data_IF_509281573233
#
_entry.id   IF_509281573233
#
_cell.length_a   1.000
_cell.length_b   1.000
_cell.length_c   1.000
_cell.angle_alpha   90.00
_cell.angle_beta   90.00
_cell.angle_gamma   90.00
#
_symmetry.space_group_name_H-M   'P 1'
#
loop_
_entity.id
_entity.type
_entity.pdbx_description
1 polymer ?
#
# COMPACT_ATOMS: atom_id res chain seq x y z
N UNK A 1 17.56 14.63 69.45
CA UNK A 1 17.28 13.44 68.92
C UNK A 1 16.11 12.58 68.23
N UNK A 2 15.38 13.26 67.74
CA UNK A 2 15.03 12.30 66.31
C UNK A 2 14.18 11.34 67.00
N UNK A 3 13.17 11.34 66.32
CA UNK A 3 12.59 10.95 64.78
C UNK A 3 10.64 11.34 64.97
N UNK A 4 10.34 12.32 63.73
CA UNK A 4 9.85 12.08 62.32
C UNK A 4 8.15 12.60 62.49
N UNK A 5 8.15 13.29 61.59
CA UNK A 5 6.80 13.11 61.58
C UNK A 5 6.25 12.47 59.96
N UNK A 6 5.37 12.03 59.64
CA UNK A 6 4.41 11.66 58.67
C UNK A 6 3.02 11.86 58.38
N UNK A 7 2.64 12.91 57.73
CA UNK A 7 1.79 13.71 57.59
C UNK A 7 0.93 12.83 56.54
N UNK A 8 -0.38 12.44 56.88
CA UNK A 8 -1.14 11.57 56.30
C UNK A 8 -1.59 12.56 54.33
N UNK A 9 -0.79 11.85 53.77
CA UNK A 9 -1.12 12.07 52.52
C UNK A 9 -2.48 11.56 51.88
N UNK A 10 -3.30 12.16 51.42
CA UNK A 10 -4.59 11.70 50.57
C UNK A 10 -4.28 11.26 49.35
N UNK A 11 -4.82 10.32 49.06
CA UNK A 11 -5.12 9.74 47.91
C UNK A 11 -5.05 10.46 46.90
N UNK A 12 -4.47 10.30 45.62
CA UNK A 12 -4.83 11.10 43.93
C UNK A 12 -4.14 9.53 43.47
N UNK A 13 -4.84 8.49 43.41
CA UNK A 13 -4.69 7.86 41.92
C UNK A 13 -4.70 8.07 40.65
N UNK A 14 -3.60 9.40 40.40
CA UNK A 14 -3.58 8.99 38.80
C UNK A 14 -3.41 7.86 37.85
N UNK A 15 -4.17 7.46 37.59
CA UNK A 15 -4.36 5.92 36.54
C UNK A 15 -4.42 6.89 35.26
N UNK A 16 -2.90 7.23 34.67
CA UNK A 16 -2.81 7.70 33.48
C UNK A 16 -3.10 6.93 32.51
N UNK A 17 -4.25 6.59 31.76
CA UNK A 17 -4.09 5.41 30.67
C UNK A 17 -3.35 5.84 29.74
N UNK A 18 -2.89 3.95 29.21
CA UNK A 18 -2.10 3.83 27.83
C UNK A 18 -2.33 4.36 26.64
N UNK A 19 -1.09 4.98 26.52
CA UNK A 19 -0.65 5.42 24.76
C UNK A 19 -0.84 4.16 23.93
N UNK A 20 -1.73 3.46 23.67
CA UNK A 20 -2.29 2.56 22.93
C UNK A 20 -2.65 3.50 21.77
N UNK A 21 -1.65 4.29 21.32
CA UNK A 21 -2.15 4.66 19.73
C UNK A 21 -1.33 3.56 18.94
N UNK A 22 -2.12 2.55 19.03
CA UNK A 22 -1.84 1.39 18.17
C UNK A 22 -1.21 1.66 16.91
N UNK A 23 0.25 0.71 16.49
CA UNK A 23 -0.44 0.55 15.28
C UNK A 23 -1.26 1.18 13.99
N UNK A 24 -1.81 1.69 13.19
CA UNK A 24 -2.21 1.75 12.27
C UNK A 24 -2.10 0.15 11.51
N UNK A 25 -2.17 -0.51 11.96
CA UNK A 25 -2.62 -1.58 10.77
C UNK A 25 -3.15 -1.28 9.84
N UNK A 26 -2.73 -1.09 8.45
CA UNK A 26 -2.68 -0.83 7.37
C UNK A 26 -3.63 -1.42 6.84
N UNK A 27 -5.24 -0.99 7.15
CA UNK A 27 -6.36 -2.01 6.47
C UNK A 27 -5.93 -2.65 5.48
N UNK A 28 -6.55 -4.07 5.46
CA UNK A 28 -6.24 -4.76 4.13
C UNK A 28 -7.03 -3.99 2.79
N UNK A 29 -6.12 -4.15 1.79
CA UNK A 29 -7.40 -3.85 0.45
C UNK A 29 -8.35 -4.77 0.45
N UNK A 30 -9.79 -4.35 0.14
CA UNK A 30 -10.76 -4.83 0.07
C UNK A 30 -10.49 -5.71 -1.31
N UNK A 31 -9.39 -5.35 -2.46
CA UNK A 31 -9.84 -5.74 -3.63
C UNK A 31 -8.05 -5.99 -3.61
N UNK A 32 -7.41 -6.82 -4.13
CA UNK A 32 -6.16 -6.95 -4.72
C UNK A 32 -5.92 -7.47 -5.84
N UNK A 33 -5.32 -6.91 -7.51
CA UNK A 33 -5.11 -7.72 -8.69
C UNK A 33 -3.55 -7.48 -8.78
N UNK A 34 -3.29 -8.31 -9.74
CA UNK A 34 -2.16 -8.62 -10.10
C UNK A 34 -2.06 -8.52 -11.50
N UNK A 35 -0.43 -7.65 -12.10
CA UNK A 35 -0.54 -8.18 -13.53
C UNK A 35 0.74 -8.10 -14.11
N UNK A 36 0.97 -9.20 -15.30
CA UNK A 36 2.08 -9.20 -15.84
C UNK A 36 2.25 -8.28 -17.44
N UNK A 37 3.16 -6.99 -16.68
CA UNK A 37 4.04 -6.62 -18.08
C UNK A 37 4.29 -7.07 -18.99
N UNK A 38 4.14 -6.64 -19.98
CA UNK A 38 5.20 -7.79 -21.40
C UNK A 38 6.98 -7.53 -20.68
N UNK A 39 7.27 -6.45 -20.63
CA UNK A 39 8.63 -6.18 -20.30
C UNK A 39 8.61 -4.38 -19.42
N UNK A 40 9.96 -4.90 -19.04
CA UNK A 40 10.74 -3.91 -17.92
C UNK A 40 10.34 -2.29 -18.34
N UNK A 41 10.76 -1.98 -19.76
CA UNK A 41 10.40 -1.13 -20.43
C UNK A 41 8.75 -0.86 -20.42
N UNK A 42 7.63 -1.44 -19.86
CA UNK A 42 6.59 -0.93 -20.22
C UNK A 42 5.95 -0.11 -18.51
N UNK A 43 6.82 -0.06 -17.49
CA UNK A 43 6.92 0.30 -16.06
C UNK A 43 6.15 2.06 -16.32
N UNK A 44 7.04 2.99 -17.29
CA UNK A 44 6.04 4.51 -17.57
C UNK A 44 5.08 4.03 -17.87
N UNK A 45 4.49 3.32 -18.79
CA UNK A 45 3.19 3.24 -19.52
C UNK A 45 2.10 2.93 -18.26
N UNK A 46 2.78 1.69 -17.69
CA UNK A 46 1.77 1.54 -16.51
C UNK A 46 1.92 2.71 -15.97
N UNK A 47 2.39 3.23 -14.81
CA UNK A 47 2.39 4.68 -14.12
C UNK A 47 1.28 5.82 -14.82
N UNK A 48 1.97 5.69 -16.11
CA UNK A 48 0.75 6.94 -16.59
C UNK A 48 -0.83 6.68 -16.96
N UNK A 49 -0.67 5.00 -16.85
CA UNK A 49 -2.40 4.51 -16.84
C UNK A 49 -2.96 4.50 -15.65
N UNK A 50 -2.48 4.46 -14.41
CA UNK A 50 -2.62 4.02 -12.99
C UNK A 50 -2.72 5.81 -12.82
N UNK A 51 -2.01 6.82 -13.11
CA UNK A 51 -1.92 8.25 -13.01
C UNK A 51 -3.54 8.94 -14.07
N UNK A 52 -3.77 8.50 -15.09
CA UNK A 52 -5.24 8.73 -15.68
C UNK A 52 -6.17 8.36 -14.93
N UNK A 53 -6.21 6.94 -14.60
CA UNK A 53 -7.52 6.36 -13.70
C UNK A 53 -7.65 7.13 -12.84
N UNK A 54 -6.22 7.59 -11.70
CA UNK A 54 -6.50 8.68 -10.69
C UNK A 54 -7.05 9.77 -11.10
N UNK A 55 -6.71 10.39 -11.88
CA UNK A 55 -7.36 11.98 -12.80
C UNK A 55 -8.96 11.45 -13.00
N UNK A 56 -8.92 10.60 -13.90
CA UNK A 56 -10.56 10.61 -13.97
C UNK A 56 -11.53 10.55 -12.70
N UNK A 57 -10.72 9.75 -11.51
CA UNK A 57 -11.78 9.85 -10.67
C UNK A 57 -11.16 10.55 -9.42
N UNK A 58 -10.67 11.96 -9.87
CA UNK A 58 -10.39 13.20 -9.16
C UNK A 58 -9.36 12.92 -8.06
N UNK A 59 -8.21 11.92 -7.82
CA UNK A 59 -7.54 10.96 -6.73
C UNK A 59 -6.42 12.38 -6.60
N UNK A 60 -5.84 12.48 -5.80
CA UNK A 60 -4.64 12.84 -6.08
C UNK A 60 -3.48 11.89 -5.73
N UNK A 61 -2.77 11.82 -7.35
CA UNK A 61 -2.15 10.94 -7.47
C UNK A 61 -0.54 10.93 -6.20
N UNK A 62 0.32 10.30 -6.12
CA UNK A 62 1.64 10.02 -5.51
C UNK A 62 2.22 9.29 -6.57
N UNK A 63 3.85 9.70 -6.47
CA UNK A 63 4.81 8.41 -6.80
C UNK A 63 5.79 8.43 -6.14
N UNK A 64 6.29 7.33 -5.49
CA UNK A 64 7.38 8.17 -4.04
C UNK A 64 8.41 6.33 -4.85
N UNK A 65 8.34 6.01 -5.73
CA UNK A 65 9.07 5.10 -6.63
C UNK A 65 10.55 5.11 -6.54
N UNK A 66 11.28 6.01 -6.89
CA UNK A 66 11.91 6.70 -6.68
C UNK A 66 13.00 6.87 -5.00
N UNK A 67 11.89 7.60 -4.73
CA UNK A 67 12.60 7.71 -2.78
C UNK A 67 12.47 6.08 -2.02
N UNK A 68 11.55 4.95 -2.53
CA UNK A 68 11.43 3.88 -1.71
C UNK A 68 12.73 3.19 -2.77
N UNK A 69 12.95 3.09 -3.56
CA UNK A 69 14.23 2.48 -4.20
C UNK A 69 15.56 3.24 -3.55
N UNK A 70 15.62 4.52 -3.09
CA UNK A 70 16.59 4.96 -2.80
C UNK A 70 16.71 3.99 -1.28
N UNK A 71 15.21 4.61 -0.38
CA UNK A 71 15.33 3.64 0.45
C UNK A 71 16.18 2.24 0.63
N UNK A 72 15.07 1.47 -0.31
CA UNK A 72 15.80 -0.32 -0.44
C UNK A 72 17.08 -0.42 -1.10
N UNK A 73 17.76 0.90 -1.20
CA UNK A 73 19.21 0.46 -1.59
C UNK A 73 19.98 0.58 -0.53
N UNK A 74 19.62 1.11 0.50
CA UNK A 74 19.91 1.38 1.91
C UNK A 74 20.34 0.25 2.27
N UNK A 75 18.98 -0.23 2.38
CA UNK A 75 19.01 -1.61 3.47
C UNK A 75 19.32 -2.50 2.80
N UNK A 76 19.52 -2.81 1.42
CA UNK A 76 20.28 -3.72 0.67
C UNK A 76 21.15 -4.61 1.36
N UNK A 77 20.27 -6.09 1.85
CA UNK A 77 21.08 -7.02 2.12
C UNK A 77 20.60 -8.25 1.25
N UNK A 78 21.49 -9.15 1.21
CA UNK A 78 21.43 -10.38 -0.02
C UNK A 78 20.44 -11.19 0.20
N UNK A 79 19.38 -11.13 1.10
CA UNK A 79 18.01 -11.57 1.41
C UNK A 79 16.81 -10.45 0.46
N UNK A 80 16.98 -9.49 0.22
CA UNK A 80 15.79 -8.87 -0.07
C UNK A 80 16.04 -8.28 -2.04
N UNK A 81 15.77 -9.29 -2.53
CA UNK A 81 15.48 -9.09 -3.90
C UNK A 81 14.69 -7.80 -4.41
N UNK A 82 15.35 -6.55 -4.63
CA UNK A 82 14.32 -5.14 -5.08
C UNK A 82 14.70 -5.41 -6.22
N UNK A 83 13.19 -5.37 -6.95
CA UNK A 83 12.80 -5.03 -8.21
C UNK A 83 13.67 -3.78 -8.92
N UNK A 84 13.77 -3.83 -10.40
CA UNK A 84 14.68 -2.31 -11.16
C UNK A 84 14.07 -2.42 -11.88
N UNK A 85 12.91 -1.18 -12.75
CA UNK A 85 12.70 -0.45 -12.11
C UNK A 85 11.64 -0.82 -10.56
N UNK A 86 11.61 -0.42 -9.29
CA UNK A 86 10.72 -0.18 -8.32
C UNK A 86 9.71 1.01 -8.78
N UNK A 87 8.53 0.18 -8.59
CA UNK A 87 7.34 1.14 -8.62
C UNK A 87 6.84 1.13 -7.00
N UNK A 88 6.45 2.00 -6.77
CA UNK A 88 5.41 2.17 -5.53
C UNK A 88 4.86 3.66 -5.78
N UNK A 89 3.22 3.65 -6.71
CA UNK A 89 2.09 4.59 -6.72
C UNK A 89 0.62 4.77 -5.97
N UNK A 90 0.43 5.26 -5.69
CA UNK A 90 -0.85 5.52 -5.45
C UNK A 90 -1.75 6.70 -5.81
N UNK A 91 -2.52 6.80 -5.46
CA UNK A 91 -3.58 7.29 -5.37
C UNK A 91 -4.67 7.77 -4.12
N UNK A 92 -5.47 9.02 -4.09
CA UNK A 92 -6.44 8.70 -2.78
C UNK A 92 -7.47 10.04 -3.20
N UNK A 93 -8.47 9.49 -2.55
CA UNK A 93 -9.82 10.04 -2.85
C UNK A 93 -10.35 10.83 -1.50
N UNK A 94 -9.66 11.73 -0.63
CA UNK A 94 -9.79 12.42 0.27
C UNK A 94 -10.73 11.37 1.56
N UNK A 95 -9.95 9.89 1.41
CA UNK A 95 -10.52 9.37 2.65
C UNK A 95 -11.62 8.41 2.41
N UNK A 96 -12.01 8.53 1.51
CA UNK A 96 -13.23 7.44 0.61
C UNK A 96 -12.48 6.22 0.60
N UNK A 97 -11.74 6.64 -0.74
CA UNK A 97 -10.97 5.29 -1.43
C UNK A 97 -9.71 5.54 -1.59
N UNK A 98 -9.06 4.94 -1.87
CA UNK A 98 -7.44 4.84 -2.54
C UNK A 98 -6.61 3.13 -3.42
N UNK A 99 -5.86 3.59 -3.66
CA UNK A 99 -5.16 2.56 -4.41
C UNK A 99 -3.13 2.82 -4.40
N UNK A 100 -2.56 1.86 -3.60
CA UNK A 100 -1.63 1.37 -3.87
C UNK A 100 -1.05 0.50 -4.48
N UNK A 101 0.04 0.76 -5.50
CA UNK A 101 0.42 -0.16 -7.12
C UNK A 101 1.67 -0.27 -7.18
N UNK A 102 2.69 -1.35 -7.09
CA UNK A 102 4.19 -1.70 -6.88
C UNK A 102 4.53 -3.04 -6.98
N UNK A 103 5.63 -2.65 -7.38
CA UNK A 103 6.18 -4.50 -7.70
C UNK A 103 7.30 -4.76 -6.17
N UNK A 104 7.09 -3.77 -5.05
CA UNK A 104 7.95 -4.56 -3.76
C UNK A 104 7.72 -5.94 -3.78
N UNK A 105 8.34 -6.83 -3.25
CA UNK A 105 8.53 -8.37 -3.28
C UNK A 105 8.12 -9.58 -4.26
N UNK A 106 8.09 -8.22 -5.67
CA UNK A 106 7.73 -9.03 -6.81
C UNK A 106 8.49 -9.24 -7.54
N UNK A 107 8.64 -9.98 -8.39
CA UNK A 107 9.78 -9.57 -9.93
C UNK A 107 9.23 -8.38 -10.75
N UNK A 108 10.46 -7.71 -11.51
CA UNK A 108 10.49 -6.38 -11.85
C UNK A 108 8.81 -5.80 -13.02
N UNK A 109 8.99 -7.33 -13.50
CA UNK A 109 7.47 -7.15 -14.78
C UNK A 109 6.26 -7.57 -13.79
N UNK A 110 5.87 -7.80 -12.79
CA UNK A 110 4.78 -7.90 -12.19
C UNK A 110 4.60 -6.93 -11.16
N UNK A 111 3.22 -6.58 -11.45
CA UNK A 111 2.47 -5.29 -10.32
C UNK A 111 1.74 -6.00 -9.66
N UNK A 112 1.70 -5.66 -8.34
CA UNK A 112 0.39 -5.47 -7.38
C UNK A 112 -0.52 -4.22 -7.28
N UNK A 113 -1.91 -4.34 -7.02
CA UNK A 113 -2.93 -3.18 -7.01
C UNK A 113 -3.41 -3.48 -5.74
N UNK A 114 -3.48 -3.05 -4.99
CA UNK A 114 -4.70 -2.80 -3.32
C UNK A 114 -5.04 -2.18 -4.18
N UNK A 115 -6.27 -2.16 -3.85
CA UNK A 115 -8.22 -1.29 -3.42
C UNK A 115 -8.13 -1.12 -2.22
N UNK A 116 -8.05 0.25 -1.30
CA UNK A 116 -8.94 0.29 0.10
C UNK A 116 -9.36 1.05 0.23
N UNK A 117 -10.07 1.38 1.22
CA UNK A 117 -11.31 2.37 1.67
C UNK A 117 -12.36 1.05 2.37
N UNK A 118 -13.45 1.73 2.56
CA UNK A 118 -14.44 0.90 3.47
C UNK A 118 -15.17 0.39 2.05
N UNK A 119 -15.33 -1.16 2.36
CA UNK A 119 -16.61 -1.70 0.80
C UNK A 119 -17.61 -1.27 0.44
N UNK A 120 -17.58 0.12 -0.12
CA UNK A 120 -18.94 0.51 -0.49
C UNK A 120 -18.68 0.61 -2.01
N UNK A 121 -20.03 1.02 -1.93
CA UNK A 121 -20.97 0.90 -3.69
C UNK A 121 -19.60 1.88 -4.46
N UNK A 122 -19.39 3.07 -4.39
CA UNK A 122 -18.82 4.18 -4.85
C UNK A 122 -17.04 3.12 -4.66
N UNK A 123 -16.65 2.77 -3.70
CA UNK A 123 -15.04 1.97 -3.96
C UNK A 123 -15.10 0.73 -4.82
N UNK A 124 -16.09 -0.20 -5.04
CA UNK A 124 -16.05 -0.66 -5.88
C UNK A 124 -16.32 -0.79 -7.13
N UNK A 125 -16.99 0.26 -7.32
CA UNK A 125 -17.33 0.64 -8.79
C UNK A 125 -16.40 1.58 -9.06
N UNK A 126 -15.43 2.12 -8.61
CA UNK A 126 -13.88 2.93 -8.98
C UNK A 126 -12.98 1.65 -9.19
N UNK A 127 -12.92 0.16 -8.21
CA UNK A 127 -12.22 -0.44 -8.54
C UNK A 127 -12.47 -1.58 -9.43
N UNK A 128 -13.74 -1.44 -9.60
CA UNK A 128 -14.22 -2.34 -11.31
C UNK A 128 -14.09 -1.21 -12.53
N UNK A 129 -13.78 -0.07 -12.51
CA UNK A 129 -13.30 0.67 -13.75
C UNK A 129 -12.12 0.53 -13.77
N UNK A 130 -11.16 0.67 -12.93
CA UNK A 130 -9.87 1.16 -12.84
C UNK A 130 -9.08 -0.53 -13.47
N UNK A 131 -9.62 -1.99 -12.50
CA UNK A 131 -9.90 -2.97 -13.42
C UNK A 131 -9.90 -3.34 -14.81
N UNK A 132 -11.23 -2.96 -15.10
CA UNK A 132 -11.74 -2.91 -16.97
C UNK A 132 -10.63 -2.19 -17.63
N UNK A 133 -10.16 -0.58 -17.03
CA UNK A 133 -9.05 0.14 -17.74
C UNK A 133 -8.18 -0.76 -17.94
N UNK A 134 -7.30 -1.20 -17.41
CA UNK A 134 -6.11 -2.17 -17.10
C UNK A 134 -6.28 -3.17 -17.73
N UNK A 135 -7.35 -4.04 -17.87
CA UNK A 135 -7.53 -5.05 -18.60
C UNK A 135 -7.73 -4.76 -20.18
N UNK A 136 -7.65 -3.69 -20.84
CA UNK A 136 -7.15 -3.58 -22.33
C UNK A 136 -6.08 -3.56 -22.61
N UNK A 137 -4.92 -3.52 -21.97
CA UNK A 137 -3.44 -4.20 -22.08
C UNK A 137 -3.02 -4.66 -21.20
N UNK A 138 -3.35 -5.53 -20.36
CA UNK A 138 -2.76 -6.48 -19.51
C UNK A 138 -4.00 -7.54 -18.90
N UNK A 139 -3.41 -8.50 -18.54
CA UNK A 139 -4.11 -9.80 -18.39
C UNK A 139 -4.33 -9.43 -16.54
N UNK A 140 -5.39 -9.27 -16.17
CA UNK A 140 -5.55 -8.96 -14.57
C UNK A 140 -5.35 -10.41 -14.20
N UNK A 141 -5.13 -10.59 -12.87
CA UNK A 141 -5.30 -12.08 -12.18
C UNK A 141 -5.76 -11.30 -10.74
N UNK A 142 -7.29 -11.48 -9.77
CA UNK A 142 -7.41 -11.49 -9.01
C UNK A 142 -6.60 -12.43 -7.68
N UNK A 143 -6.39 -11.67 -6.84
CA UNK A 143 -5.41 -12.14 -5.56
C UNK A 143 -6.40 -12.66 -4.67
N UNK A 144 -6.66 -14.04 -4.23
CA UNK A 144 -7.37 -14.09 -2.66
C UNK A 144 -7.17 -13.36 -1.26
N UNK A 145 -7.96 -12.94 -1.03
CA UNK A 145 -8.58 -11.78 0.16
C UNK A 145 -7.15 -12.32 1.24
N UNK A 146 -7.06 -13.44 1.16
CA UNK A 146 -6.47 -14.19 2.40
C UNK A 146 -5.38 -13.98 2.53
N UNK A 147 -4.61 -13.66 1.64
CA UNK A 147 -3.26 -13.61 1.27
C UNK A 147 -2.58 -12.33 -0.09
N UNK A 148 -1.30 -12.06 0.25
CA UNK A 148 -0.67 -11.71 -0.40
C UNK A 148 -0.08 -11.69 -1.51
N UNK A 149 -0.30 -10.87 -2.78
CA UNK A 149 0.41 -10.80 -4.14
C UNK A 149 1.65 -11.76 -3.86
N UNK A 150 2.14 -13.09 -4.57
CA UNK A 150 3.42 -13.60 -4.64
C UNK A 150 3.99 -13.83 -6.31
N UNK A 151 4.83 -14.13 -6.68
CA UNK A 151 5.89 -13.51 -8.02
C UNK A 151 4.94 -15.42 -8.81
N UNK A 152 3.72 -14.67 -9.88
CA UNK A 152 3.50 -15.30 -10.63
C UNK A 152 4.81 -16.23 -11.70
N UNK A 153 4.43 -17.67 -11.91
CA UNK A 153 5.23 -18.54 -12.22
C UNK A 153 5.33 -17.79 -14.62
N UNK A 154 4.59 -17.57 -14.67
CA UNK A 154 4.17 -17.66 -16.39
C UNK A 154 3.81 -15.97 -16.27
N UNK A 155 4.54 -14.87 -15.96
CA UNK A 155 4.34 -13.71 -16.72
C UNK A 155 6.10 -13.97 -17.82
N UNK A 156 5.23 -14.06 -19.20
CA UNK A 156 6.39 -14.06 -20.33
C UNK A 156 5.80 -15.45 -21.19
#
# INVERSE_FOLDING_TARGET
MTRREIVRMAGAMVAVAALANGCSQGQAPFRTVQLCLASPQEVPAFVNVMNAIAQQHQMEFTDRSGQTEAELRSIKNKYVQIAHPHVNIGADRNGDFSFGAGNLGLPTRQMAIGFNGHDTAAAREFANAAVAELSKRWRIIEVPQDRGALPLPNCG
#
